data_IF_031818967346
#
_entry.id   IF_031818967346
#
_cell.length_a   1.000
_cell.length_b   1.000
_cell.length_c   1.000
_cell.angle_alpha   90.00
_cell.angle_beta   90.00
_cell.angle_gamma   90.00
#
_symmetry.space_group_name_H-M   'P 1'
#
loop_
_entity.id
_entity.type
_entity.pdbx_description
1 polymer ?
#
# COMPACT_ATOMS: atom_id res chain seq x y z
N UNK A 1 18.51 -13.32 0.88
CA UNK A 1 18.47 -11.67 1.79
C UNK A 1 17.80 -11.26 0.78
N UNK A 2 16.78 -10.03 1.37
CA UNK A 2 16.41 -8.83 0.62
C UNK A 2 16.81 -7.53 1.22
N UNK A 3 17.01 -6.52 0.96
CA UNK A 3 17.26 -5.30 1.06
C UNK A 3 16.70 -4.73 2.34
N UNK A 4 15.24 -5.17 2.67
CA UNK A 4 14.65 -4.57 3.88
C UNK A 4 15.07 -5.72 5.41
N UNK A 5 15.37 -7.08 5.06
CA UNK A 5 15.77 -7.51 5.58
C UNK A 5 17.26 -7.19 6.61
N UNK A 6 18.22 -6.82 5.22
CA UNK A 6 19.48 -5.94 5.90
C UNK A 6 19.23 -4.93 6.84
N UNK A 7 17.95 -3.85 6.15
CA UNK A 7 18.16 -2.65 7.46
C UNK A 7 17.72 -3.10 8.57
N UNK A 8 16.81 -4.07 8.73
CA UNK A 8 16.05 -4.22 10.08
C UNK A 8 17.80 -5.17 10.62
N UNK A 9 18.10 -5.48 10.34
CA UNK A 9 19.41 -6.82 11.07
C UNK A 9 20.47 -5.36 11.47
N UNK A 10 20.73 -4.65 10.58
CA UNK A 10 21.71 -3.40 10.73
C UNK A 10 20.61 -1.97 11.77
N UNK A 11 19.39 -1.96 12.43
CA UNK A 11 18.85 -1.37 13.41
C UNK A 11 18.56 0.12 12.39
N UNK A 12 18.52 0.06 11.65
CA UNK A 12 18.40 0.88 10.60
C UNK A 12 17.09 1.69 10.07
N UNK A 13 16.11 0.33 10.29
CA UNK A 13 14.55 0.34 11.16
C UNK A 13 13.78 0.41 12.13
N UNK A 14 12.80 0.55 12.36
CA UNK A 14 12.30 0.92 13.65
C UNK A 14 11.22 -0.80 13.60
N UNK A 15 10.82 -0.58 12.44
CA UNK A 15 9.16 -1.81 12.06
C UNK A 15 9.85 -2.04 10.76
N UNK A 16 9.68 -3.59 10.75
CA UNK A 16 10.14 -4.13 9.28
C UNK A 16 8.60 -3.73 8.76
N UNK A 17 8.25 -3.04 7.98
CA UNK A 17 7.56 -2.06 6.98
C UNK A 17 7.97 -1.31 5.87
N UNK A 18 7.32 -0.99 4.74
CA UNK A 18 7.72 0.07 4.38
C UNK A 18 6.11 0.82 3.62
N UNK A 19 6.00 2.36 3.52
CA UNK A 19 5.00 2.58 2.61
C UNK A 19 5.09 3.54 1.72
N UNK A 20 4.27 3.83 0.35
CA UNK A 20 4.68 4.33 -0.55
C UNK A 20 3.17 5.06 -0.79
N UNK A 21 3.75 6.72 -0.54
CA UNK A 21 2.71 7.67 -1.06
C UNK A 21 2.62 7.74 -2.40
N UNK A 22 2.05 8.22 -3.34
CA UNK A 22 2.00 8.35 -4.89
C UNK A 22 1.53 9.73 -5.05
N UNK A 23 1.62 10.68 -5.56
CA UNK A 23 0.62 11.85 -5.99
C UNK A 23 0.42 11.66 -7.89
N UNK A 24 -0.81 12.37 -7.30
CA UNK A 24 -1.36 12.00 -9.04
C UNK A 24 -1.35 12.98 -9.56
N UNK A 25 -0.93 14.25 -8.86
CA UNK A 25 -0.93 15.85 -9.99
C UNK A 25 0.22 15.44 -10.83
N UNK A 26 0.43 15.43 -12.03
CA UNK A 26 1.64 15.22 -12.73
C UNK A 26 2.66 16.72 -12.99
N UNK A 27 1.35 17.49 -12.76
CA UNK A 27 1.89 18.81 -12.56
C UNK A 27 2.84 19.18 -11.42
N UNK A 28 2.87 18.95 -10.57
CA UNK A 28 3.58 19.04 -9.00
C UNK A 28 4.82 18.20 -9.07
N UNK A 29 6.23 19.13 -8.51
CA UNK A 29 7.84 18.25 -8.35
C UNK A 29 7.33 17.53 -7.57
N UNK A 30 6.74 17.12 -6.80
CA UNK A 30 6.72 15.98 -5.64
C UNK A 30 5.81 15.01 -6.11
N UNK A 31 6.50 13.99 -6.92
CA UNK A 31 5.44 12.57 -7.33
C UNK A 31 5.25 11.23 -6.43
N UNK A 32 5.94 11.93 -5.05
CA UNK A 32 5.87 11.01 -3.85
C UNK A 32 6.69 10.50 -3.10
N UNK A 33 6.36 9.58 -2.39
CA UNK A 33 7.48 9.52 -0.78
C UNK A 33 7.69 8.09 -0.53
N UNK A 34 8.35 7.61 -0.77
CA UNK A 34 8.45 5.49 0.08
C UNK A 34 9.26 6.10 1.28
N UNK A 35 8.30 5.02 2.20
CA UNK A 35 8.79 5.70 3.71
C UNK A 35 9.49 4.04 4.20
N UNK A 36 11.00 3.72 4.92
CA UNK A 36 11.27 2.46 5.22
C UNK A 36 10.86 2.59 6.45
N UNK A 37 10.48 1.65 7.46
CA UNK A 37 10.01 1.71 8.55
C UNK A 37 9.21 2.72 9.45
N UNK A 38 8.42 2.69 8.29
CA UNK A 38 6.89 3.43 8.96
C UNK A 38 5.82 3.77 8.00
N UNK A 39 4.73 5.02 8.52
CA UNK A 39 4.25 4.92 7.59
C UNK A 39 3.99 6.85 8.01
N UNK A 40 4.21 7.71 7.16
CA UNK A 40 3.98 9.13 7.00
C UNK A 40 2.62 9.00 7.42
N UNK A 41 2.22 9.61 8.44
CA UNK A 41 0.56 10.41 8.65
C UNK A 41 -0.40 11.51 7.81
N UNK A 42 0.94 12.49 7.27
CA UNK A 42 0.22 13.22 6.46
C UNK A 42 -0.18 13.05 5.04
N UNK A 43 0.16 11.89 4.42
CA UNK A 43 -0.27 10.83 3.21
C UNK A 43 -1.65 10.21 3.41
N UNK A 44 -2.02 9.86 4.55
CA UNK A 44 -3.67 9.11 4.54
C UNK A 44 -4.20 9.57 5.81
N UNK A 45 -5.75 9.44 5.08
CA UNK A 45 -6.56 9.63 6.25
C UNK A 45 -7.41 8.38 6.68
N UNK A 46 -8.20 8.04 7.19
CA UNK A 46 -8.61 7.16 8.15
C UNK A 46 -7.66 5.87 9.01
N UNK A 47 -8.13 4.96 8.73
CA UNK A 47 -7.30 3.62 9.49
C UNK A 47 -6.72 2.93 7.92
N UNK A 48 -6.47 2.15 8.17
CA UNK A 48 -5.61 1.30 7.07
C UNK A 48 -6.19 -0.27 7.15
N UNK A 49 -6.48 -0.74 5.96
CA UNK A 49 -7.41 -1.78 6.21
C UNK A 49 -6.01 -3.27 5.99
N UNK A 50 -5.66 -3.88 6.93
CA UNK A 50 -4.79 -5.24 6.77
C UNK A 50 -5.48 -6.38 6.66
N UNK A 51 -4.99 -7.12 5.74
CA UNK A 51 -5.23 -8.34 5.08
C UNK A 51 -3.98 -9.18 4.73
N UNK A 52 -4.63 -10.49 5.22
CA UNK A 52 -3.31 -11.26 4.96
C UNK A 52 -2.94 -11.79 3.61
N UNK A 53 -1.69 -12.08 3.02
CA UNK A 53 -1.25 -12.51 1.95
C UNK A 53 -1.43 -13.80 1.55
N UNK A 54 -2.11 -13.99 0.51
CA UNK A 54 -2.40 -15.82 -0.29
C UNK A 54 -0.97 -16.78 0.07
N UNK A 55 -0.13 -15.86 -0.91
CA UNK A 55 1.15 -16.61 -0.67
C UNK A 55 2.35 -15.84 -0.27
N UNK A 56 3.72 -16.17 0.31
CA UNK A 56 5.20 -15.64 -0.02
C UNK A 56 5.44 -15.28 -1.44
N UNK A 57 6.09 -14.27 -1.31
CA UNK A 57 7.39 -14.31 -2.50
C UNK A 57 6.72 -12.74 -3.58
N UNK A 58 5.32 -12.66 -3.36
CA UNK A 58 4.62 -11.24 -4.06
C UNK A 58 4.21 -10.83 -2.69
N UNK A 59 3.52 -9.37 -3.47
CA UNK A 59 2.61 -8.89 -2.05
C UNK A 59 1.12 -9.09 -3.32
N UNK A 60 0.57 -10.57 -2.78
CA UNK A 60 -0.37 -11.20 -3.26
C UNK A 60 -1.61 -11.07 -2.08
N UNK A 61 -2.91 -10.67 -2.26
CA UNK A 61 -3.86 -10.43 -1.13
C UNK A 61 -4.99 -10.86 -2.54
N UNK A 62 -5.91 -11.61 -1.51
CA UNK A 62 -7.10 -12.20 -2.01
C UNK A 62 -8.19 -10.80 -1.79
N UNK A 63 -8.68 -10.46 -2.97
CA UNK A 63 -9.69 -9.36 -3.42
C UNK A 63 -10.82 -9.93 -3.25
N UNK A 64 -11.88 -9.45 -1.94
CA UNK A 64 -13.12 -9.90 -1.45
C UNK A 64 -14.02 -8.45 -1.90
N UNK A 65 -15.06 -9.19 -3.45
CA UNK A 65 -15.77 -8.03 -3.87
C UNK A 65 -17.10 -8.39 -2.89
N UNK A 66 -17.47 -7.43 -2.00
CA UNK A 66 -18.67 -7.31 -1.32
C UNK A 66 -20.10 -7.46 -2.19
N UNK A 67 -20.72 -8.40 -1.68
CA UNK A 67 -22.04 -8.75 -2.65
C UNK A 67 -22.91 -7.23 -3.10
N UNK A 68 -22.63 -6.41 -2.60
CA UNK A 68 -22.99 -4.98 -2.98
C UNK A 68 -22.85 -5.03 -4.02
N UNK A 69 -21.86 -5.31 -5.31
CA UNK A 69 -21.03 -4.93 -6.62
C UNK A 69 -21.35 -5.71 -7.30
N UNK A 70 -22.23 -6.62 -7.04
CA UNK A 70 -22.57 -8.32 -7.75
C UNK A 70 -23.61 -7.16 -9.24
N UNK A 71 -23.92 -6.37 -8.96
CA UNK A 71 -24.54 -5.55 -10.71
C UNK A 71 -23.81 -4.71 -11.52
N UNK A 72 -23.27 -5.92 -12.66
CA UNK A 72 -22.52 -4.87 -14.09
C UNK A 72 -22.71 -3.65 -14.35
N UNK A 73 -23.92 -3.48 -14.16
CA UNK A 73 -24.49 -1.85 -14.38
C UNK A 73 -23.67 -0.64 -13.90
N UNK A 74 -23.30 -1.29 -12.46
CA UNK A 74 -23.13 -0.03 -11.71
C UNK A 74 -21.31 0.66 -12.30
N UNK A 75 -20.97 -0.21 -12.40
CA UNK A 75 -19.55 -0.55 -13.20
C UNK A 75 -19.20 0.67 -14.11
N UNK A 76 -20.32 0.21 -15.09
CA UNK A 76 -19.92 0.89 -16.53
C UNK A 76 -20.25 2.57 -16.14
N UNK A 77 -20.63 3.33 -15.02
CA UNK A 77 -20.98 4.78 -14.98
C UNK A 77 -20.14 5.02 -14.20
N UNK A 78 -19.09 4.99 -13.68
CA UNK A 78 -17.70 5.01 -12.99
C UNK A 78 -16.80 5.61 -13.79
N UNK A 79 -16.59 5.07 -15.20
CA UNK A 79 -15.56 5.55 -15.68
C UNK A 79 -16.09 6.73 -16.54
#
# INVERSE_FOLDING_TARGET
>A
MTLRYNMLDQGLVKELVFSFWLNRNPEEENGGELVFGGVDPNHYKGKHTYVLMSRKGYWEVKLVVPDVVSNPIEYQKLA
#
